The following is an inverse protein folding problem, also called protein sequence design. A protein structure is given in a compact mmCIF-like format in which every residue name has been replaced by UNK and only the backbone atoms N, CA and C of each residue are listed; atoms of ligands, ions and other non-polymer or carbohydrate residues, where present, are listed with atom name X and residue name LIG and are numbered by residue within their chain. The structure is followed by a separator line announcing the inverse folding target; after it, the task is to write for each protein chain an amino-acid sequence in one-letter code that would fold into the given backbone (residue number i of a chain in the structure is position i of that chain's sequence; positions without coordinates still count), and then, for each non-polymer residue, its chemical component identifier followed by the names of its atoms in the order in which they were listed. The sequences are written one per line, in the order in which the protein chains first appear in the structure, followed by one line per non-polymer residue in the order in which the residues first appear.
data_IF_639277137578
#
_entry.id   IF_639277137578
#
_cell.length_a   1.000
_cell.length_b   1.000
_cell.length_c   1.000
_cell.angle_alpha   90.00
_cell.angle_beta   90.00
_cell.angle_gamma   90.00
#
_symmetry.space_group_name_H-M   'P 1'
#
loop_
_entity.id
_entity.type
_entity.pdbx_description
1 polymer ?
#
# COMPACT_ATOMS: atom_id res chain seq x y z
N UNK A 1 -19.14 41.05 -6.77
CA UNK A 1 -17.68 40.27 -6.61
C UNK A 1 -16.86 39.90 -7.50
N UNK A 2 -15.26 40.95 -7.04
CA UNK A 2 -14.50 40.44 -8.12
C UNK A 2 -14.30 38.81 -8.25
N UNK A 3 -13.40 39.02 -9.70
CA UNK A 3 -12.83 37.49 -9.80
C UNK A 3 -11.89 36.77 -8.97
N UNK A 4 -11.40 37.48 -8.04
CA UNK A 4 -10.16 36.84 -7.02
C UNK A 4 -11.15 36.21 -5.84
N UNK A 5 -12.44 36.82 -4.95
CA UNK A 5 -13.40 37.01 -4.12
C UNK A 5 -13.77 35.35 -4.53
N UNK A 6 -14.40 35.19 -5.91
CA UNK A 6 -15.03 34.24 -6.09
C UNK A 6 -13.67 32.97 -6.56
N UNK A 7 -12.75 33.12 -6.72
CA UNK A 7 -11.50 32.15 -6.87
C UNK A 7 -11.08 31.57 -5.42
N UNK A 8 -10.96 32.44 -4.25
CA UNK A 8 -10.81 32.44 -2.75
C UNK A 8 -12.33 31.72 -2.54
N UNK A 9 -13.20 31.91 -2.83
CA UNK A 9 -14.58 31.72 -1.87
C UNK A 9 -14.86 29.93 -2.52
N UNK A 10 -14.52 29.65 -3.67
CA UNK A 10 -14.45 28.00 -4.30
C UNK A 10 -12.99 27.29 -4.05
N UNK A 11 -12.28 28.17 -3.70
CA UNK A 11 -10.89 27.40 -2.71
C UNK A 11 -11.27 27.09 -1.81
N UNK A 12 -11.89 27.59 -0.36
CA UNK A 12 -12.19 27.57 0.68
C UNK A 12 -13.12 26.43 0.86
N UNK A 13 -14.20 26.85 0.43
CA UNK A 13 -15.52 25.46 -0.18
C UNK A 13 -14.75 24.23 -0.41
N UNK A 14 -13.75 23.94 -1.06
CA UNK A 14 -13.18 22.74 -1.71
C UNK A 14 -12.45 22.12 -0.43
N UNK A 15 -11.64 23.21 0.11
CA UNK A 15 -10.50 23.04 1.34
C UNK A 15 -11.80 22.19 2.35
N UNK A 16 -12.73 22.78 2.79
CA UNK A 16 -13.54 22.37 3.93
C UNK A 16 -14.51 21.11 3.59
N UNK A 17 -14.70 20.96 1.99
CA UNK A 17 -15.79 19.51 1.67
C UNK A 17 -14.67 18.69 1.90
N UNK A 18 -13.23 18.97 1.13
CA UNK A 18 -12.48 17.43 0.92
C UNK A 18 -12.12 17.17 2.98
N UNK A 19 -11.74 17.96 3.53
CA UNK A 19 -11.29 17.98 5.21
C UNK A 19 -12.50 17.80 6.13
N UNK A 20 -13.67 18.29 5.92
CA UNK A 20 -14.94 17.89 6.63
C UNK A 20 -15.86 17.07 6.07
N UNK A 21 -16.22 18.01 4.91
CA UNK A 21 -17.31 17.44 3.95
C UNK A 21 -17.63 15.96 3.52
N UNK A 22 -16.46 15.69 3.15
CA UNK A 22 -16.33 14.13 2.54
C UNK A 22 -15.95 13.63 3.72
N UNK A 23 -15.62 13.65 4.87
CA UNK A 23 -15.57 12.51 5.59
C UNK A 23 -16.86 12.32 6.41
N UNK A 24 -17.57 13.41 6.43
CA UNK A 24 -18.70 14.10 6.90
C UNK A 24 -19.94 12.69 6.40
N UNK A 25 -20.21 12.67 5.37
CA UNK A 25 -20.83 12.28 3.62
C UNK A 25 -20.66 10.46 4.01
N UNK A 26 -19.35 10.28 4.11
CA UNK A 26 -18.74 9.24 4.04
C UNK A 26 -19.02 8.59 5.20
N UNK A 27 -18.56 9.13 6.63
CA UNK A 27 -19.38 8.45 8.24
C UNK A 27 -20.72 7.93 7.75
N UNK A 28 -21.46 8.68 7.69
CA UNK A 28 -23.33 8.75 7.53
C UNK A 28 -23.19 7.71 6.80
N UNK A 29 -22.76 7.89 5.91
CA UNK A 29 -23.02 6.62 4.27
C UNK A 29 -22.85 5.32 5.05
N UNK A 30 -21.77 5.18 5.52
CA UNK A 30 -20.93 3.95 6.14
C UNK A 30 -21.61 3.45 7.83
N UNK A 31 -22.58 4.50 8.54
CA UNK A 31 -23.65 3.95 9.18
C UNK A 31 -24.72 3.03 8.52
N UNK A 32 -24.98 3.17 7.39
CA UNK A 32 -26.14 2.89 6.67
C UNK A 32 -25.95 1.28 5.88
N UNK A 33 -24.40 1.70 5.63
CA UNK A 33 -23.63 -0.02 5.44
C UNK A 33 -23.27 -0.91 6.40
N UNK A 34 -24.55 -1.42 6.92
CA UNK A 34 -24.21 -2.86 7.56
C UNK A 34 -23.30 -3.90 7.01
N UNK A 35 -22.26 -3.55 7.05
CA UNK A 35 -21.08 -5.07 6.89
C UNK A 35 -20.99 -4.71 8.14
N UNK A 36 -20.98 -5.91 8.98
CA UNK A 36 -20.68 -6.63 10.28
C UNK A 36 -19.28 -7.34 9.47
N UNK A 37 -18.27 -6.82 9.98
CA UNK A 37 -16.79 -7.80 10.10
C UNK A 37 -17.78 -9.03 10.54
N UNK A 38 -17.43 -10.14 10.11
CA UNK A 38 -17.43 -11.30 10.32
C UNK A 38 -16.39 -11.53 11.30
N UNK A 39 -16.84 -11.93 12.79
CA UNK A 39 -16.28 -13.01 12.95
C UNK A 39 -15.32 -14.19 12.11
N UNK A 40 -14.29 -13.92 11.80
CA UNK A 40 -13.36 -14.68 11.28
C UNK A 40 -12.80 -15.46 11.60
N UNK A 41 -13.52 -17.25 11.83
CA UNK A 41 -12.28 -18.32 11.97
C UNK A 41 -11.35 -17.87 11.17
N UNK A 42 -10.24 -18.47 12.09
CA UNK A 42 -9.06 -18.51 10.85
C UNK A 42 -9.37 -19.53 9.61
N UNK A 43 -8.73 -19.17 8.30
CA UNK A 43 -9.24 -19.97 7.44
C UNK A 43 -8.73 -21.30 7.46
N UNK A 44 -9.32 -22.28 6.93
CA UNK A 44 -8.96 -23.53 6.97
C UNK A 44 -7.48 -23.97 6.33
N UNK A 45 -6.92 -23.16 5.19
CA UNK A 45 -6.22 -23.15 4.79
C UNK A 45 -5.83 -21.46 4.62
N UNK A 46 -4.57 -21.33 4.47
CA UNK A 46 -3.97 -20.20 3.66
C UNK A 46 -3.34 -20.16 2.83
N UNK A 47 -3.76 -19.17 1.79
CA UNK A 47 -3.45 -19.00 0.71
C UNK A 47 -2.03 -18.71 0.45
N UNK A 48 -1.22 -19.53 -1.24
CA UNK A 48 0.03 -19.14 -0.82
C UNK A 48 0.12 -17.63 -1.30
N UNK A 49 1.38 -17.18 -0.78
CA UNK A 49 1.93 -16.04 -0.73
C UNK A 49 3.36 -15.42 -1.31
N UNK A 50 3.41 -14.62 -2.30
CA UNK A 50 4.26 -14.03 -2.80
C UNK A 50 4.90 -12.62 -1.84
N UNK A 51 6.24 -12.83 -1.11
CA UNK A 51 6.91 -11.74 -0.26
C UNK A 51 7.76 -10.77 -1.10
N UNK A 52 7.22 -9.89 -1.67
CA UNK A 52 7.76 -9.24 -2.91
C UNK A 52 8.46 -7.99 -1.87
N UNK A 53 9.88 -8.24 -2.21
CA UNK A 53 10.81 -6.72 -1.37
C UNK A 53 11.81 -5.90 -2.39
N UNK A 54 11.30 -4.95 -3.35
CA UNK A 54 11.84 -3.80 -3.87
C UNK A 54 12.92 -3.40 -3.29
N UNK A 55 14.23 -3.39 -4.26
CA UNK A 55 15.39 -2.77 -2.52
C UNK A 55 16.05 -1.78 -3.99
N UNK A 56 16.92 -1.25 -3.60
CA UNK A 56 17.56 -0.39 -4.37
C UNK A 56 18.69 0.35 -2.91
N UNK A 57 20.12 0.01 -3.17
CA UNK A 57 20.91 0.42 -1.88
C UNK A 57 20.40 0.79 -0.66
N UNK A 58 19.79 -0.83 -0.49
CA UNK A 58 19.09 -0.68 0.96
C UNK A 58 19.51 -1.70 2.38
N UNK A 59 21.09 -1.61 2.09
CA UNK A 59 21.70 -2.53 2.50
C UNK A 59 21.70 -2.66 4.06
N UNK A 60 21.38 -0.77 4.22
CA UNK A 60 21.50 -0.84 5.75
C UNK A 60 20.31 -1.03 6.08
N UNK A 61 19.25 -1.33 5.81
CA UNK A 61 17.74 -1.65 6.24
C UNK A 61 17.54 -2.89 6.22
N UNK A 62 17.73 -3.61 5.24
CA UNK A 62 17.19 -4.96 4.32
C UNK A 62 17.14 -6.03 5.21
N UNK A 63 18.71 -6.57 6.01
CA UNK A 63 19.04 -7.11 6.94
C UNK A 63 17.65 -7.06 8.29
N UNK A 64 17.36 -6.05 8.30
CA UNK A 64 16.15 -6.16 9.45
C UNK A 64 15.31 -6.11 9.26
N UNK A 65 14.64 -6.34 8.09
CA UNK A 65 13.20 -6.17 7.17
C UNK A 65 13.24 -7.60 6.69
N UNK A 66 14.30 -8.51 6.24
CA UNK A 66 14.26 -9.90 6.11
C UNK A 66 14.41 -10.79 6.72
N UNK A 67 14.56 -10.05 8.59
CA UNK A 67 14.31 -11.30 9.52
C UNK A 67 13.42 -11.01 10.23
N UNK A 68 12.30 -10.03 10.09
CA UNK A 68 11.14 -9.79 10.35
C UNK A 68 10.35 -10.20 9.82
N UNK A 69 10.72 -10.65 8.02
CA UNK A 69 9.70 -11.12 6.82
C UNK A 69 10.00 -12.25 7.17
N UNK A 70 10.88 -13.46 7.72
CA UNK A 70 11.30 -14.83 8.40
C UNK A 70 10.45 -14.96 9.27
N UNK A 71 10.42 -14.39 10.21
CA UNK A 71 9.52 -14.08 11.59
C UNK A 71 8.28 -14.46 11.52
N UNK A 72 7.71 -13.59 10.31
CA UNK A 72 6.47 -13.46 10.40
C UNK A 72 5.88 -15.14 10.53
N UNK A 73 4.30 -15.35 11.49
CA UNK A 73 3.74 -16.32 11.65
C UNK A 73 2.76 -16.35 10.22
N UNK A 74 3.21 -17.27 9.33
CA UNK A 74 2.49 -17.87 8.13
C UNK A 74 3.34 -19.34 7.85
N UNK A 75 2.42 -20.23 7.17
CA UNK A 75 3.01 -21.39 7.01
C UNK A 75 4.51 -21.27 5.82
N UNK A 76 5.38 -21.74 6.07
CA UNK A 76 6.88 -21.30 5.77
C UNK A 76 6.50 -21.77 4.16
N UNK A 77 6.03 -23.46 3.83
CA UNK A 77 5.20 -24.03 2.59
C UNK A 77 4.84 -23.22 1.74
N UNK A 78 3.90 -21.79 2.55
CA UNK A 78 3.20 -21.21 1.67
C UNK A 78 3.19 -19.85 1.27
N UNK A 79 4.70 -19.64 1.61
CA UNK A 79 5.37 -18.15 1.30
C UNK A 79 6.78 -18.27 0.70
N UNK A 80 7.00 -17.38 -0.21
CA UNK A 80 8.21 -17.23 -1.33
C UNK A 80 8.21 -15.78 -1.15
N UNK A 81 9.90 -15.36 -0.20
CA UNK A 81 10.32 -14.37 -0.45
C UNK A 81 11.07 -14.11 -1.56
N UNK A 82 10.76 -12.73 -2.23
CA UNK A 82 11.37 -12.67 -3.70
C UNK A 82 12.06 -10.94 -3.18
N UNK A 83 13.19 -10.72 -3.24
CA UNK A 83 13.64 -9.55 -3.09
C UNK A 83 14.13 -9.15 -4.74
N UNK A 84 13.77 -8.18 -5.15
CA UNK A 84 13.83 -7.61 -6.55
C UNK A 84 15.47 -6.09 -6.44
N UNK A 85 16.36 -6.17 -6.64
CA UNK A 85 17.28 -5.76 -6.57
C UNK A 85 17.62 -4.44 -7.97
N UNK A 86 16.87 -3.35 -7.90
CA UNK A 86 16.86 -2.77 -8.39
C UNK A 86 18.32 -2.09 -9.12
N UNK A 87 19.09 -2.61 -9.84
CA UNK A 87 21.11 -2.38 -10.03
C UNK A 87 21.54 -2.08 -8.68
N UNK A 88 21.28 -2.39 -7.58
CA UNK A 88 22.06 -1.96 -6.23
C UNK A 88 23.51 -2.10 -6.09
N UNK A 89 24.46 -0.85 -5.97
CA UNK A 89 25.65 -0.75 -5.86
C UNK A 89 26.68 -1.47 -4.49
N UNK A 90 25.49 -1.36 -3.76
CA UNK A 90 26.23 -1.72 -1.92
C UNK A 90 26.05 -3.13 -1.61
N UNK A 91 25.77 -3.64 -0.36
CA UNK A 91 26.04 -4.99 -0.20
C UNK A 91 24.30 -5.58 -0.07
N UNK A 92 23.54 -4.63 -0.46
CA UNK A 92 21.91 -5.09 -0.74
C UNK A 92 21.78 -6.98 -1.44
N UNK A 93 22.51 -6.97 -2.35
CA UNK A 93 22.75 -8.00 -2.81
C UNK A 93 22.88 -9.37 -2.31
N UNK A 94 24.26 -9.01 -1.62
CA UNK A 94 24.81 -10.10 -0.71
C UNK A 94 24.07 -10.41 0.69
N UNK A 95 23.36 -9.41 0.76
CA UNK A 95 22.90 -9.33 1.89
C UNK A 95 21.52 -10.24 1.82
N UNK A 96 20.74 -10.17 0.63
CA UNK A 96 19.53 -11.21 0.15
C UNK A 96 19.89 -12.71 -0.25
N UNK A 97 20.95 -12.49 -0.76
CA UNK A 97 21.54 -14.32 -1.38
C UNK A 97 22.37 -14.64 -0.03
N UNK A 98 23.09 -14.39 0.88
CA UNK A 98 22.77 -14.99 2.37
C UNK A 98 22.06 -14.86 2.97
N UNK A 99 20.38 -15.24 2.47
CA UNK A 99 19.62 -15.75 3.58
C UNK A 99 19.15 -16.69 2.93
N UNK A 100 18.73 -17.90 4.01
CA UNK A 100 18.10 -19.31 3.75
C UNK A 100 16.70 -19.10 3.01
N UNK A 101 16.06 -19.70 1.82
CA UNK A 101 14.47 -19.48 1.17
C UNK A 101 14.17 -17.62 1.12
N UNK A 102 15.22 -16.55 0.73
CA UNK A 102 14.77 -15.65 0.07
C UNK A 102 15.86 -15.88 -1.35
N UNK A 103 14.74 -15.24 -2.42
CA UNK A 103 15.13 -15.83 -3.94
C UNK A 103 15.57 -13.86 -4.08
N UNK A 104 16.45 -14.09 -4.90
CA UNK A 104 16.83 -12.42 -5.65
C UNK A 104 16.70 -12.67 -7.02
N UNK A 105 16.33 -11.53 -7.69
CA UNK A 105 15.89 -11.30 -8.84
C UNK A 105 16.86 -10.05 -8.90
N UNK A 106 18.17 -10.10 -10.09
CA UNK A 106 18.95 -8.34 -9.89
C UNK A 106 18.79 -8.27 -11.28
N UNK A 107 18.15 -7.05 -11.49
CA UNK A 107 17.96 -5.88 -12.22
C UNK A 107 19.32 -5.31 -13.37
N UNK A 108 19.95 -5.78 -14.46
CA UNK A 108 20.65 -5.49 -15.37
C UNK A 108 20.99 -3.73 -14.76
N UNK A 109 20.35 -2.88 -14.86
CA UNK A 109 20.27 -1.44 -14.84
C UNK A 109 19.37 -0.62 -13.52
N UNK A 110 19.51 0.48 -13.01
CA UNK A 110 18.28 1.68 -12.30
C UNK A 110 16.94 1.82 -13.21
N UNK A 111 16.06 1.23 -13.16
CA UNK A 111 14.68 2.00 -13.76
C UNK A 111 13.69 2.39 -12.49
N UNK A 112 13.85 2.00 -11.27
CA UNK A 112 12.74 2.35 -10.94
C UNK A 112 11.90 1.41 -10.13
N UNK A 113 11.45 1.95 -8.57
CA UNK A 113 10.74 0.66 -8.08
C UNK A 113 9.78 0.02 -8.94
N UNK A 114 8.71 0.72 -9.70
CA UNK A 114 7.74 0.29 -10.66
C UNK A 114 8.34 -0.57 -11.55
N UNK A 115 9.39 -0.84 -12.29
CA UNK A 115 10.77 -1.13 -12.99
C UNK A 115 10.71 -2.99 -12.52
N UNK A 116 11.07 -2.62 -11.26
CA UNK A 116 11.79 -3.57 -10.39
C UNK A 116 10.35 -4.32 -10.18
N UNK A 117 9.26 -4.24 -9.81
CA UNK A 117 7.88 -4.75 -9.26
C UNK A 117 7.81 -5.47 -10.80
N UNK A 118 7.77 -4.77 -12.10
CA UNK A 118 7.02 -5.14 -13.17
C UNK A 118 7.91 -6.60 -13.73
N UNK A 119 9.44 -6.24 -13.51
CA UNK A 119 10.65 -7.25 -13.38
C UNK A 119 10.45 -8.12 -12.62
N UNK A 120 9.79 -8.34 -11.61
CA UNK A 120 9.60 -9.41 -10.26
C UNK A 120 7.99 -10.32 -11.32
N UNK A 121 6.94 -10.18 -11.92
CA UNK A 121 6.23 -10.59 -12.46
C UNK A 121 6.52 -12.17 -13.26
N UNK A 122 7.35 -12.06 -13.44
CA UNK A 122 7.48 -14.08 -13.95
C UNK A 122 8.11 -14.84 -13.16
N UNK A 123 8.64 -14.18 -11.64
CA UNK A 123 9.24 -14.80 -10.75
C UNK A 123 8.45 -14.84 -9.53
N UNK A 124 7.42 -14.63 -9.59
CA UNK A 124 6.06 -14.83 -8.22
C UNK A 124 5.15 -15.88 -8.73
N UNK A 125 5.00 -16.96 -7.54
CA UNK A 125 4.29 -18.03 -7.59
C UNK A 125 3.30 -17.81 -6.54
N UNK A 126 3.17 -17.07 -5.80
CA UNK A 126 1.54 -16.96 -4.89
C UNK A 126 0.41 -16.46 -5.48
N UNK A 127 -0.91 -16.66 -4.75
CA UNK A 127 -1.72 -16.48 -5.14
C UNK A 127 -2.29 -15.05 -4.87
N UNK A 128 -1.65 -14.96 -3.76
CA UNK A 128 -1.31 -13.08 -3.35
C UNK A 128 -0.39 -12.59 -3.33
N UNK A 129 0.12 -11.38 -4.05
CA UNK A 129 1.32 -10.90 -4.37
C UNK A 129 1.17 -9.93 -3.12
N UNK A 130 2.46 -9.52 -1.89
CA UNK A 130 2.46 -8.85 -0.66
C UNK A 130 3.35 -8.08 -1.38
N UNK A 131 3.61 -6.77 -1.34
CA UNK A 131 4.51 -6.00 -1.56
C UNK A 131 4.93 -5.20 -0.25
N UNK A 132 6.38 -5.46 0.43
CA UNK A 132 7.07 -4.68 1.25
C UNK A 132 8.01 -3.98 1.11
N UNK A 133 8.37 -2.94 1.81
CA UNK A 133 9.29 -1.98 1.57
C UNK A 133 10.91 -2.47 2.02
N UNK A 134 11.35 -2.41 1.65
CA UNK A 134 12.92 -2.88 2.16
C UNK A 134 13.25 -1.90 3.50
N UNK A 135 12.96 -1.18 3.75
CA UNK A 135 13.22 -0.17 4.94
C UNK A 135 11.86 -0.24 6.49
N UNK A 136 11.22 -1.53 6.24
CA UNK A 136 10.12 -1.33 7.18
C UNK A 136 10.27 -2.71 8.18
N UNK A 137 9.48 -2.50 9.28
CA UNK A 137 9.73 -4.06 9.93
C UNK A 137 7.94 -4.52 10.13
N UNK A 138 7.71 -5.41 10.07
CA UNK A 138 6.58 -6.59 9.90
C UNK A 138 6.18 -7.03 11.18
N UNK A 139 5.49 -7.06 11.84
CA UNK A 139 4.97 -7.50 13.10
C UNK A 139 4.65 -8.95 12.79
N UNK A 140 4.80 -10.38 13.38
CA UNK A 140 4.95 -11.53 13.41
C UNK A 140 3.49 -12.14 12.54
N UNK A 141 2.16 -11.01 12.91
CA UNK A 141 0.88 -11.42 12.96
C UNK A 141 0.35 -10.89 11.83
N UNK A 142 0.98 -9.77 11.43
CA UNK A 142 0.70 -8.57 10.18
C UNK A 142 0.40 -8.98 8.98
N UNK A 143 0.88 -9.78 8.51
CA UNK A 143 0.89 -11.08 7.10
C UNK A 143 -0.52 -11.62 7.30
N UNK A 144 -0.55 -12.61 8.31
CA UNK A 144 -2.28 -13.04 7.91
C UNK A 144 -3.36 -12.29 8.42
N UNK A 145 -3.25 -10.86 9.20
CA UNK A 145 -4.07 -10.00 9.15
C UNK A 145 -4.11 -9.48 7.44
N UNK A 146 -2.89 -9.03 6.55
CA UNK A 146 -3.49 -8.54 5.66
C UNK A 146 -3.75 -9.02 4.66
N UNK A 147 -3.47 -10.83 4.51
CA UNK A 147 -4.09 -11.76 3.68
C UNK A 147 -5.81 -12.41 4.15
N UNK A 148 -5.87 -12.17 5.53
CA UNK A 148 -7.67 -12.88 5.87
C UNK A 148 -8.64 -12.29 4.95
N UNK A 149 -8.85 -11.04 4.83
CA UNK A 149 -9.61 -10.66 3.97
C UNK A 149 -10.17 -11.07 2.64
N UNK A 150 -8.68 -11.62 1.97
CA UNK A 150 -9.03 -12.61 0.50
C UNK A 150 -9.73 -13.53 0.64
N UNK A 151 -9.70 -14.86 1.77
CA UNK A 151 -10.10 -15.74 2.40
C UNK A 151 -11.62 -15.55 2.49
N UNK A 152 -12.30 -14.26 3.11
CA UNK A 152 -13.60 -14.12 3.56
C UNK A 152 -14.46 -13.68 2.98
N UNK A 153 -13.87 -12.70 1.85
CA UNK A 153 -14.35 -11.92 0.72
C UNK A 153 -13.79 -12.29 -0.37
N UNK A 154 -14.33 -13.26 -1.59
CA UNK A 154 -14.05 -12.91 -2.94
C UNK A 154 -14.01 -11.61 -3.70
N UNK A 155 -14.69 -10.89 -3.46
CA UNK A 155 -15.08 -9.40 -4.30
C UNK A 155 -13.42 -8.60 -3.31
N UNK A 156 -12.94 -9.06 -2.68
CA UNK A 156 -11.55 -8.31 -2.18
C UNK A 156 -10.57 -8.75 -3.33
N UNK A 157 -9.80 -7.53 -4.09
CA UNK A 157 -8.76 -7.93 -4.80
C UNK A 157 -7.47 -7.31 -4.20
N UNK A 158 -7.77 -6.32 -3.02
CA UNK A 158 -5.85 -5.62 -3.12
C UNK A 158 -6.68 -4.97 -1.70
N UNK A 159 -5.43 -5.66 -0.65
CA UNK A 159 -5.81 -4.89 1.17
C UNK A 159 -4.54 -4.36 1.13
N UNK A 160 -4.52 -3.44 1.90
CA UNK A 160 -3.77 -2.08 2.46
C UNK A 160 -3.51 -2.41 3.80
N UNK A 161 -2.11 -2.69 4.21
CA UNK A 161 -2.11 -2.45 5.53
C UNK A 161 -1.65 -1.22 6.49
N UNK A 162 -1.39 -0.55 7.58
CA UNK A 162 -1.66 0.41 8.33
C UNK A 162 0.30 1.03 8.89
N UNK A 163 0.91 1.79 7.92
CA UNK A 163 1.93 2.85 8.47
C UNK A 163 1.98 3.20 9.54
N UNK A 164 2.43 2.96 10.15
CA UNK A 164 2.58 3.50 11.66
C UNK A 164 4.67 3.88 11.99
N UNK A 165 4.35 4.85 11.45
CA UNK A 165 5.91 6.19 12.17
C UNK A 165 6.77 5.56 13.75
N UNK A 166 7.46 5.13 13.20
CA UNK A 166 8.02 5.24 14.50
C UNK A 166 9.60 6.12 14.45
N UNK A 167 9.80 6.97 15.21
CA UNK A 167 11.50 7.48 15.77
C UNK A 167 12.05 6.84 15.78
N UNK A 168 13.18 7.40 15.44
CA UNK A 168 14.78 6.24 15.61
C UNK A 168 15.21 7.02 16.76
N UNK A 169 15.31 6.05 18.17
CA UNK A 169 15.82 6.62 19.53
C UNK A 169 14.48 6.72 20.48
N UNK A 170 15.27 5.52 21.77
CA UNK A 170 14.52 5.66 23.14
C UNK A 170 14.30 7.18 23.78
N UNK A 171 12.35 7.39 23.49
CA UNK A 171 11.78 8.67 24.40
C UNK A 171 11.55 9.55 23.10
N UNK A 172 11.16 8.83 21.95
CA UNK A 172 10.35 9.80 21.08
C UNK A 172 8.76 9.93 21.24
N UNK A 173 8.43 10.96 21.60
CA UNK A 173 7.16 11.65 21.82
C UNK A 173 6.24 11.40 20.19
N UNK A 174 4.97 10.71 20.77
CA UNK A 174 3.85 10.84 20.15
C UNK A 174 3.65 12.76 19.45
N UNK A 175 4.25 12.80 18.56
CA UNK A 175 4.37 14.22 17.62
C UNK A 175 2.76 14.15 16.77
N UNK A 176 2.62 15.32 16.39
CA UNK A 176 1.15 15.60 15.85
C UNK A 176 1.01 14.98 14.21
N UNK A 177 2.23 14.17 13.95
CA UNK A 177 1.71 13.17 12.63
C UNK A 177 1.00 11.95 13.43
N UNK A 178 0.79 11.48 14.70
CA UNK A 178 0.02 11.16 14.91
C UNK A 178 -1.44 11.13 14.45
N UNK A 179 -1.66 12.22 14.97
CA UNK A 179 -3.31 12.73 14.54
C UNK A 179 -3.37 12.75 13.45
N UNK A 180 -2.86 13.38 12.26
CA UNK A 180 -2.86 13.29 10.72
C UNK A 180 -3.37 11.89 10.35
N UNK A 181 -2.27 10.97 10.67
CA UNK A 181 -2.37 9.25 10.26
C UNK A 181 -4.18 8.87 10.73
N UNK A 182 -4.00 9.05 12.07
CA UNK A 182 -5.15 8.21 12.66
C UNK A 182 -6.76 9.01 11.79
N UNK A 183 -6.12 10.48 11.39
CA UNK A 183 -7.51 10.60 10.71
C UNK A 183 -7.91 10.53 9.31
N UNK A 184 -6.52 10.21 8.29
CA UNK A 184 -6.47 9.48 7.30
C UNK A 184 -7.23 7.50 7.81
N UNK A 185 -6.53 7.63 8.54
CA UNK A 185 -6.90 5.55 8.98
C UNK A 185 -8.52 6.22 9.14
N UNK A 186 -8.83 6.46 9.84
CA UNK A 186 -10.61 6.61 9.69
C UNK A 186 -11.09 7.09 8.92
N UNK A 187 -11.03 8.10 7.74
CA UNK A 187 -11.17 8.09 6.67
C UNK A 187 -11.45 6.63 5.78
N UNK A 188 -10.13 6.01 5.96
CA UNK A 188 -9.97 4.52 5.45
C UNK A 188 -10.74 3.54 5.59
N UNK A 189 -11.04 3.03 7.04
CA UNK A 189 -11.95 2.57 7.36
C UNK A 189 -13.88 2.95 6.83
N UNK A 190 -14.23 4.24 6.59
CA UNK A 190 -15.60 4.36 6.17
C UNK A 190 -15.35 4.02 4.65
N UNK A 191 -14.84 4.50 3.63
CA UNK A 191 -14.28 4.26 2.22
C UNK A 191 -13.92 2.35 2.31
N UNK A 192 -13.57 1.88 3.24
CA UNK A 192 -13.83 -0.06 3.23
C UNK A 192 -15.23 0.03 3.41
N UNK A 193 -16.18 0.45 4.79
CA UNK A 193 -17.20 0.15 5.16
C UNK A 193 -17.88 0.41 3.71
N UNK A 194 -18.12 1.55 3.12
CA UNK A 194 -18.75 1.71 1.66
C UNK A 194 -18.28 1.24 0.41
N UNK A 195 -17.85 1.38 -0.34
CA UNK A 195 -17.21 0.75 -1.57
C UNK A 195 -15.59 0.03 -1.53
N UNK A 196 -14.47 0.93 -0.97
CA UNK A 196 -13.09 0.62 -0.83
C UNK A 196 -12.25 1.67 -0.90
N UNK A 197 -11.27 1.71 -0.39
CA UNK A 197 -10.50 2.56 -0.66
C UNK A 197 -9.38 3.02 -2.13
N UNK A 198 -9.28 4.17 -2.17
CA UNK A 198 -8.52 4.59 -3.40
C UNK A 198 -7.25 4.68 -4.09
N UNK A 199 -6.59 4.53 -2.67
CA UNK A 199 -4.67 3.85 -3.15
C UNK A 199 -4.31 2.91 -1.73
N UNK A 200 -3.44 2.30 -2.25
CA UNK A 200 -3.35 1.43 -1.18
C UNK A 200 -2.06 1.99 -0.24
N UNK A 201 -1.23 1.36 0.46
CA UNK A 201 -0.28 2.41 1.34
C UNK A 201 0.89 1.66 0.72
N UNK A 202 2.10 2.39 0.29
CA UNK A 202 3.18 2.16 -0.86
C UNK A 202 4.08 1.39 0.29
N UNK A 203 4.64 1.28 1.75
CA UNK A 203 4.87 0.62 2.44
C UNK A 203 4.70 -1.37 2.28
N UNK A 204 3.28 -1.15 2.46
CA UNK A 204 3.02 -2.79 3.10
C UNK A 204 1.05 -2.80 2.60
N UNK A 205 1.21 -3.65 1.43
CA UNK A 205 -0.31 -3.69 1.07
C UNK A 205 0.26 -4.95 0.17
N UNK A 206 -1.38 -6.05 -0.12
CA UNK A 206 -1.51 -6.95 -1.08
C UNK A 206 -2.26 -6.83 -1.74
N UNK A 207 -2.29 -7.64 -3.38
CA UNK A 207 -3.13 -8.01 -3.94
C UNK A 207 -3.08 -9.39 -4.81
N UNK A 208 -4.47 -9.75 -5.39
CA UNK A 208 -4.61 -10.97 -6.26
C UNK A 208 -3.22 -11.46 -6.96
N UNK A 209 -2.57 -12.10 -7.27
CA UNK A 209 -1.83 -12.44 -8.48
C UNK A 209 -2.32 -11.80 -10.31
N UNK A 210 -3.38 -12.06 -10.29
CA UNK A 210 -4.01 -12.19 -11.49
C UNK A 210 -4.48 -10.40 -11.59
N UNK A 211 -4.38 -9.79 -10.43
CA UNK A 211 -4.46 -8.03 -11.03
C UNK A 211 -3.15 -7.75 -10.80
N UNK A 212 -1.93 -8.38 -10.02
CA UNK A 212 -0.85 -7.62 -10.43
C UNK A 212 -0.08 -7.92 -11.58
N UNK A 213 -0.08 -9.09 -12.43
CA UNK A 213 0.31 -9.66 -13.32
C UNK A 213 0.86 -8.63 -14.84
N UNK A 214 -0.14 -7.84 -15.23
CA UNK A 214 0.12 -6.95 -16.06
C UNK A 214 0.96 -6.20 -15.88
N UNK A 215 2.08 -5.70 -16.06
CA UNK A 215 3.35 -4.66 -16.05
C UNK A 215 2.41 -2.95 -16.42
N UNK A 216 2.46 -2.33 -15.89
CA UNK A 216 2.63 -1.02 -15.56
C UNK A 216 3.57 -0.03 -16.41
N UNK A 217 3.15 1.42 -16.94
CA UNK A 217 3.97 2.28 -17.12
C UNK A 217 5.02 2.37 -15.98
N UNK A 218 6.05 3.05 -15.94
CA UNK A 218 7.59 2.97 -14.86
C UNK A 218 7.20 3.86 -14.34
N UNK A 219 6.91 4.84 -15.01
CA UNK A 219 6.97 5.94 -14.17
C UNK A 219 5.31 6.51 -13.40
N UNK A 220 4.83 5.56 -12.88
CA UNK A 220 3.30 5.29 -12.57
C UNK A 220 3.60 4.91 -10.67
N UNK A 221 2.74 4.95 -9.99
CA UNK A 221 2.69 4.60 -8.62
C UNK A 221 1.78 3.10 -8.94
N UNK A 222 2.64 2.03 -8.29
CA UNK A 222 2.22 0.70 -8.38
C UNK A 222 0.91 0.68 -7.17
N UNK A 223 1.00 1.17 -6.03
CA UNK A 223 0.59 0.36 -4.94
C UNK A 223 -0.39 1.72 -5.23
N UNK A 224 -0.25 2.52 -5.98
CA UNK A 224 -2.15 3.17 -6.04
C UNK A 224 -2.70 3.02 -6.76
N UNK A 225 -1.69 2.40 -8.48
CA UNK A 225 -2.80 1.91 -8.94
C UNK A 225 -3.43 0.48 -9.12
N UNK A 226 -2.63 -0.32 -7.81
CA UNK A 226 -3.40 -1.44 -7.21
C UNK A 226 -5.14 -1.88 -7.14
N UNK A 227 -4.93 -0.54 -6.18
CA UNK A 227 -6.25 -0.53 -6.04
C UNK A 227 -7.67 0.26 -7.06
N UNK A 228 -6.95 0.62 -8.21
CA UNK A 228 -7.43 1.76 -9.52
C UNK A 228 -8.28 0.31 -10.24
N UNK A 229 -7.14 -0.35 -10.88
CA UNK A 229 -7.20 -1.48 -11.47
C UNK A 229 -8.07 -2.45 -11.08
N UNK A 230 -8.37 -3.11 -9.28
CA UNK A 230 -9.20 -3.72 -8.88
C UNK A 230 -9.87 -3.37 -9.12
N UNK A 231 -10.66 -2.30 -9.13
CA UNK A 231 -11.83 -0.96 -8.88
C UNK A 231 -12.03 -1.53 -10.41
N UNK A 232 -11.54 -1.13 -11.42
CA UNK A 232 -11.99 -1.63 -13.20
C UNK A 232 -12.04 -3.19 -13.30
N UNK A 233 -11.84 -3.68 -12.49
CA UNK A 233 -12.07 -5.36 -12.55
C UNK A 233 -13.20 -6.21 -11.74
N UNK A 234 -13.54 -4.85 -11.05
CA UNK A 234 -15.01 -5.73 -10.21
C UNK A 234 -14.60 -6.07 -8.63
N UNK A 235 -13.07 -5.66 -8.92
CA UNK A 235 -12.60 -6.21 -7.04
C UNK A 235 -12.77 -4.86 -6.32
N UNK A 236 -12.38 -5.04 -4.87
CA UNK A 236 -12.65 -3.75 -3.88
C UNK A 236 -11.48 -3.89 -3.41
N UNK A 237 -10.80 -2.52 -3.11
CA UNK A 237 -9.55 -2.33 -2.30
C UNK A 237 -9.91 -2.01 -0.77
N UNK A 238 -9.34 -2.82 0.04
CA UNK A 238 -9.65 -2.63 1.55
C UNK A 238 -8.81 -2.47 2.63
N UNK A 239 -8.91 -1.57 3.32
CA UNK A 239 -7.38 -0.72 4.63
C UNK A 239 -8.00 -2.43 5.43
N UNK A 240 -6.93 -2.48 6.18
CA UNK A 240 -7.26 -3.70 7.20
C UNK A 240 -6.22 -3.04 8.41
N UNK A 241 -6.98 -2.48 9.63
CA UNK A 241 -6.85 -2.72 10.60
C UNK A 241 -5.34 -2.76 11.67
N UNK A 242 -5.58 -3.96 11.59
CA UNK A 242 -4.29 -5.15 12.13
C UNK A 242 -2.86 -5.46 11.45
N UNK A 243 -3.00 -5.28 10.25
CA UNK A 243 -1.99 -5.33 9.55
C UNK A 243 -0.96 -4.45 9.26
N UNK A 244 -0.33 -4.16 10.42
CA UNK A 244 0.45 -3.10 11.02
C UNK A 244 1.78 -2.91 10.48
N UNK A 245 2.39 -2.31 10.04
CA UNK A 245 3.76 -2.14 9.69
C UNK A 245 5.11 -0.77 10.49
N UNK A 246 5.68 -0.75 10.42
CA UNK A 246 6.61 0.18 11.18
C UNK A 246 7.52 0.70 10.53
N UNK A 247 7.71 2.29 10.06
CA UNK A 247 8.43 2.50 9.35
C UNK A 247 9.57 3.74 9.65
N UNK A 248 10.28 3.51 9.49
CA UNK A 248 11.39 4.71 10.44
C UNK A 248 11.56 6.24 9.79
N UNK A 249 11.00 6.74 10.38
CA UNK A 249 11.37 8.14 10.11
C UNK A 249 12.59 8.78 9.71
N UNK A 250 12.58 9.63 8.37
CA UNK A 250 13.51 10.09 7.71
C UNK A 250 13.75 11.25 8.66
N UNK A 251 15.12 11.51 9.28
CA UNK A 251 15.81 12.88 9.90
C UNK A 251 15.83 14.26 9.02
N UNK A 252 15.68 14.17 7.93
CA UNK A 252 15.86 15.23 6.98
C UNK A 252 14.52 15.86 6.18
N UNK A 253 13.92 17.18 6.21
CA UNK A 253 13.49 17.76 5.47
C UNK A 253 13.37 17.59 4.38
N UNK A 254 14.65 17.81 3.89
CA UNK A 254 14.97 17.89 2.45
C UNK A 254 14.27 16.13 1.48
N UNK A 255 14.59 15.51 2.23
CA UNK A 255 14.35 14.18 1.68
C UNK A 255 12.78 14.33 1.92
N UNK A 256 12.30 14.16 2.96
CA UNK A 256 11.06 14.12 3.34
C UNK A 256 9.87 14.89 1.91
N UNK A 257 10.65 16.53 1.85
CA UNK A 257 9.85 16.58 0.70
C UNK A 257 9.92 16.49 -0.80
N UNK A 258 10.95 16.11 -0.82
CA UNK A 258 11.43 15.33 -2.67
C UNK A 258 10.74 14.34 -2.08
N UNK A 259 10.63 13.12 -1.48
CA UNK A 259 9.82 11.85 -1.27
C UNK A 259 8.01 12.77 -1.79
N UNK A 260 7.72 13.23 -1.02
CA UNK A 260 6.19 14.09 -1.02
C UNK A 260 5.68 14.41 -2.54
N UNK A 261 6.76 15.47 -2.66
CA UNK A 261 6.69 15.79 -4.34
C UNK A 261 6.85 14.36 -5.20
N UNK A 262 7.39 13.69 -4.97
CA UNK A 262 7.74 12.25 -5.72
C UNK A 262 6.23 11.61 -6.03
N UNK A 263 5.46 11.52 -4.59
CA UNK A 263 4.53 10.49 -4.18
C UNK A 263 3.46 11.05 -4.88
N UNK A 264 3.45 12.48 -4.78
CA UNK A 264 2.14 13.18 -5.56
C UNK A 264 1.99 13.28 -7.35
N UNK A 265 3.08 13.72 -7.50
CA UNK A 265 3.50 13.63 -9.24
C UNK A 265 3.33 12.55 -9.68
N UNK A 266 3.88 11.38 -9.08
CA UNK A 266 3.03 9.36 -9.23
C UNK A 266 1.67 9.36 -9.29
N UNK A 267 1.35 9.80 -8.28
CA UNK A 267 -0.23 10.16 -7.61
C UNK A 267 -1.02 10.61 -8.93
N UNK A 268 -0.91 11.60 -9.18
CA UNK A 268 -1.58 12.87 -10.64
C UNK A 268 -1.55 11.71 -12.03
N UNK A 269 -0.37 11.50 -12.03
CA UNK A 269 -0.27 10.95 -13.01
C UNK A 269 -0.44 9.28 -13.47
N UNK A 270 -0.99 8.40 -12.23
CA UNK A 270 -2.01 7.38 -12.04
C UNK A 270 -3.13 7.61 -12.29
N UNK A 271 -3.28 8.77 -11.62
CA UNK A 271 -5.06 8.93 -11.53
C UNK A 271 -5.47 9.51 -12.98
N UNK A 272 -4.55 10.31 -13.48
CA UNK A 272 -4.56 11.03 -15.18
C UNK A 272 -4.46 9.54 -16.04
N UNK A 273 -3.78 8.50 -15.86
CA UNK A 273 -3.26 7.31 -16.73
C UNK A 273 -4.80 6.10 -16.11
N UNK A 274 -5.45 6.61 -15.51
CA UNK A 274 -6.57 5.79 -14.80
C UNK A 274 -7.80 6.93 -14.92
N UNK A 275 -7.83 7.66 -15.58
CA UNK A 275 -9.10 8.96 -15.75
C UNK A 275 -10.29 8.20 -16.02
N UNK A 276 -10.24 7.32 -16.52
CA UNK A 276 -11.76 6.42 -17.05
C UNK A 276 -12.51 5.90 -15.89
N UNK A 277 -12.23 6.03 -14.78
CA UNK A 277 -12.75 6.07 -13.45
C UNK A 277 -13.66 6.76 -13.21
N UNK A 278 -13.08 8.11 -13.37
CA UNK A 278 -13.97 9.59 -13.20
C UNK A 278 -15.31 9.60 -13.56
N UNK A 279 -15.77 8.47 -14.63
CA UNK A 279 -16.62 8.82 -15.28
C UNK A 279 -17.88 8.20 -14.44
N UNK A 280 -18.98 8.96 -14.02
CA UNK A 280 -19.88 8.75 -13.09
C UNK A 280 -20.83 7.54 -13.72
N UNK A 281 -21.06 8.06 -14.93
CA UNK A 281 -21.98 6.42 -15.72
C UNK A 281 -21.52 5.50 -16.13
N UNK A 282 -20.20 5.05 -15.96
CA UNK A 282 -19.72 3.91 -15.72
C UNK A 282 -19.07 3.21 -14.92
N UNK A 283 -18.75 4.03 -13.73
CA UNK A 283 -18.09 3.90 -12.63
C UNK A 283 -19.01 4.68 -11.38
N UNK A 284 -20.47 4.15 -11.01
CA UNK A 284 -20.89 5.94 -9.93
C UNK A 284 -20.43 5.37 -8.87
N UNK A 285 -20.12 3.73 -8.59
CA UNK A 285 -19.69 3.67 -7.02
C UNK A 285 -18.02 4.35 -6.67
N UNK A 286 -17.24 5.08 -7.99
CA UNK A 286 -15.81 5.77 -7.91
C UNK A 286 -16.00 7.22 -8.20
N UNK A 287 -17.04 7.94 -8.50
CA UNK A 287 -17.22 8.85 -8.62
C UNK A 287 -17.48 9.89 -7.76
N UNK A 288 -18.12 9.50 -7.19
CA UNK A 288 -18.62 10.31 -5.56
C UNK A 288 -17.77 10.12 -4.64
#
# INVERSE_FOLDING_TARGET
MGTAQIVLGATLALVLYAYVGYPLILALVARACVRRPDDTLAPREWPTVTILVPAHNAGATLRKTLDTILDLDYPAARRQILVVSDASMDDTDTIAEARPGVELVRMPERRGRTAAENAACRHMRGEIIVTVDATIDVPPLALKALVAPFTDDPSVGVTSGRDVSVARGAGARRSGESGYVGYEMGIREFETRVGGIVGASGCFYAERAALYERPIPEHLSRDFAAALVARERGYRAVSVRDAVCFVPRTGRLAHEYRRKVRTISCGIATLWFKRALLNPLRYPAFAW
#
